data_IF_343554412634
#
_entry.id   IF_343554412634
#
_cell.length_a   1.000
_cell.length_b   1.000
_cell.length_c   1.000
_cell.angle_alpha   90.00
_cell.angle_beta   90.00
_cell.angle_gamma   90.00
#
_symmetry.space_group_name_H-M   'P 1'
#
loop_
_entity.id
_entity.type
_entity.pdbx_description
1 polymer ?
#
# COMPACT_ATOMS: atom_id res chain seq x y z
N UNK A 1 -18.90 -18.09 -1.30
CA UNK A 1 -18.70 -16.70 -0.70
C UNK A 1 -18.71 -16.08 -1.84
N UNK A 2 -19.92 -15.10 -2.08
CA UNK A 2 -20.31 -14.01 -3.26
C UNK A 2 -19.06 -13.11 -3.72
N UNK A 3 -18.09 -13.08 -4.59
CA UNK A 3 -17.34 -12.00 -4.81
C UNK A 3 -17.68 -10.44 -4.34
N UNK A 4 -16.87 -10.06 -2.97
CA UNK A 4 -17.59 -8.88 -2.82
C UNK A 4 -16.38 -8.17 -3.70
N UNK A 5 -15.95 -8.39 -4.38
CA UNK A 5 -14.57 -7.69 -5.25
C UNK A 5 -14.99 -7.37 -6.65
N UNK A 6 -16.31 -7.47 -6.83
CA UNK A 6 -16.71 -6.90 -8.38
C UNK A 6 -16.80 -5.24 -8.27
N UNK A 7 -16.08 -4.57 -8.97
CA UNK A 7 -16.62 -2.94 -8.90
C UNK A 7 -18.08 -2.50 -9.06
N UNK A 8 -18.12 -1.87 -8.70
CA UNK A 8 -19.77 -1.01 -9.01
C UNK A 8 -19.53 -0.63 -10.00
N UNK A 9 -20.52 -0.40 -10.63
CA UNK A 9 -20.82 0.03 -12.07
C UNK A 9 -20.03 1.95 -12.39
N UNK A 10 -20.70 2.27 -10.91
CA UNK A 10 -20.15 3.90 -10.74
C UNK A 10 -18.50 3.79 -11.02
N UNK A 11 -18.54 2.28 -10.24
CA UNK A 11 -16.40 2.52 -10.13
C UNK A 11 -15.71 2.35 -11.60
N UNK A 12 -16.46 1.30 -12.36
CA UNK A 12 -16.10 1.29 -13.69
C UNK A 12 -15.91 2.48 -14.32
N UNK A 13 -17.04 3.10 -14.47
CA UNK A 13 -17.39 4.61 -14.98
C UNK A 13 -16.42 5.41 -14.30
N UNK A 14 -16.18 5.97 -13.39
CA UNK A 14 -15.14 6.28 -13.01
C UNK A 14 -14.05 6.59 -13.73
N UNK A 15 -13.19 5.03 -13.89
CA UNK A 15 -11.84 4.46 -13.90
C UNK A 15 -11.83 4.69 -15.43
N UNK A 16 -13.04 4.42 -16.48
CA UNK A 16 -12.99 4.60 -17.79
C UNK A 16 -12.68 5.94 -17.94
N UNK A 17 -13.66 7.05 -17.79
CA UNK A 17 -13.27 8.51 -17.58
C UNK A 17 -12.26 9.12 -17.51
N UNK A 18 -11.34 8.74 -16.29
CA UNK A 18 -10.25 9.10 -15.96
C UNK A 18 -9.14 8.37 -16.82
N UNK A 19 -9.88 7.08 -17.67
CA UNK A 19 -8.54 6.60 -18.51
C UNK A 19 -8.20 6.79 -19.96
N UNK A 20 -9.94 7.55 -20.15
CA UNK A 20 -10.00 8.27 -21.67
C UNK A 20 -9.02 9.59 -21.52
N UNK A 21 -8.84 10.23 -20.21
CA UNK A 21 -8.10 11.59 -20.34
C UNK A 21 -7.01 11.67 -20.63
N UNK A 22 -6.01 10.29 -19.72
CA UNK A 22 -4.88 10.35 -19.61
C UNK A 22 -4.13 10.11 -21.15
N UNK A 23 -2.98 10.26 -20.78
CA UNK A 23 -1.68 10.51 -22.03
C UNK A 23 -0.77 9.33 -21.76
N UNK A 24 -0.32 8.89 -22.67
CA UNK A 24 0.19 7.56 -22.48
C UNK A 24 1.47 7.42 -21.46
N UNK A 25 2.00 8.71 -20.85
CA UNK A 25 2.94 8.85 -19.89
C UNK A 25 1.76 8.36 -18.85
N UNK A 26 1.09 8.82 -18.64
CA UNK A 26 0.10 9.41 -17.44
C UNK A 26 -0.29 7.68 -17.12
N UNK A 27 -0.91 7.00 -17.97
CA UNK A 27 -0.80 5.52 -17.91
C UNK A 27 0.14 4.86 -17.76
N UNK A 28 1.26 4.73 -18.34
CA UNK A 28 2.60 4.61 -17.68
C UNK A 28 2.59 4.53 -16.39
N UNK A 29 2.92 5.29 -15.62
CA UNK A 29 2.98 6.12 -14.71
C UNK A 29 1.94 5.33 -13.24
N UNK A 30 0.64 4.87 -14.20
CA UNK A 30 -0.01 4.63 -12.96
C UNK A 30 0.00 2.49 -12.73
N UNK A 31 1.19 2.36 -13.93
CA UNK A 31 1.81 1.19 -13.56
C UNK A 31 3.15 0.45 -12.79
N UNK A 32 2.97 1.70 -12.42
CA UNK A 32 4.47 2.06 -11.58
C UNK A 32 4.08 2.37 -9.99
N UNK A 33 4.64 1.32 -9.37
CA UNK A 33 4.71 1.50 -7.72
C UNK A 33 6.17 2.01 -7.17
N UNK A 34 6.11 3.05 -6.33
CA UNK A 34 7.75 3.23 -5.78
C UNK A 34 7.67 2.45 -4.15
N UNK A 35 8.70 1.94 -4.36
CA UNK A 35 8.86 1.77 -2.24
C UNK A 35 9.50 2.99 -1.84
N UNK A 36 9.06 2.87 -0.72
CA UNK A 36 9.12 3.61 0.18
C UNK A 36 9.36 3.05 1.70
N UNK A 37 9.97 3.73 3.01
CA UNK A 37 9.76 4.18 4.21
C UNK A 37 9.28 5.14 4.60
N UNK A 38 8.49 4.76 5.52
CA UNK A 38 7.36 5.73 5.76
C UNK A 38 7.33 6.55 6.84
N UNK A 39 8.71 7.58 7.37
CA UNK A 39 9.00 7.83 8.38
C UNK A 39 9.48 9.40 8.09
N UNK A 40 8.68 9.88 9.40
CA UNK A 40 9.26 11.87 9.68
C UNK A 40 10.03 12.22 8.09
N UNK A 41 9.59 12.61 7.46
CA UNK A 41 10.70 13.38 6.34
C UNK A 41 10.05 15.19 6.49
N UNK A 42 11.22 15.64 6.42
CA UNK A 42 11.28 17.09 6.49
C UNK A 42 10.64 17.49 4.67
N UNK A 43 9.67 18.41 4.69
CA UNK A 43 9.10 18.74 3.30
C UNK A 43 10.02 19.62 2.44
N UNK A 44 11.09 19.96 2.75
CA UNK A 44 12.54 20.48 2.24
C UNK A 44 13.41 19.50 2.02
N UNK A 45 13.28 18.24 2.16
CA UNK A 45 14.28 17.22 2.21
C UNK A 45 13.89 16.64 0.84
N UNK A 46 14.98 16.91 0.21
CA UNK A 46 15.44 15.79 -0.93
C UNK A 46 15.03 14.78 -1.29
N UNK A 47 14.42 13.51 -0.70
CA UNK A 47 14.04 12.32 -0.30
C UNK A 47 12.86 13.26 -0.48
N UNK A 48 11.74 13.89 0.19
CA UNK A 48 10.24 14.32 0.43
C UNK A 48 9.87 15.07 -1.28
N UNK A 49 10.89 15.71 -1.61
CA UNK A 49 11.06 16.23 -3.11
C UNK A 49 10.70 15.90 -4.16
N UNK A 50 11.52 14.58 -3.83
CA UNK A 50 11.39 13.00 -5.40
C UNK A 50 10.20 12.19 -4.70
N UNK A 51 9.99 12.07 -3.71
CA UNK A 51 8.72 11.55 -3.73
C UNK A 51 7.55 12.07 -4.28
N UNK A 52 7.21 13.45 -3.90
CA UNK A 52 6.37 14.62 -4.42
C UNK A 52 6.30 14.45 -6.04
N UNK A 53 7.46 14.42 -6.74
CA UNK A 53 8.26 14.67 -7.89
C UNK A 53 7.05 13.14 -8.77
N UNK A 54 7.54 11.97 -7.95
CA UNK A 54 7.05 10.50 -8.73
C UNK A 54 5.57 10.62 -8.66
N UNK A 55 4.61 11.37 -7.30
CA UNK A 55 3.52 11.47 -7.53
C UNK A 55 2.63 12.53 -8.17
N UNK A 56 3.26 13.63 -7.80
CA UNK A 56 2.31 14.70 -8.70
C UNK A 56 3.06 14.86 -10.27
N UNK A 57 4.27 14.68 -10.50
CA UNK A 57 4.72 14.74 -12.13
C UNK A 57 4.93 13.17 -12.54
N UNK A 58 5.32 12.36 -12.40
CA UNK A 58 5.43 10.98 -12.62
C UNK A 58 3.85 10.48 -12.64
N UNK A 59 2.91 10.81 -11.78
CA UNK A 59 1.51 10.16 -11.55
C UNK A 59 1.97 8.49 -11.17
N UNK A 60 2.81 8.15 -10.50
CA UNK A 60 2.82 6.91 -10.11
C UNK A 60 1.35 6.37 -9.43
N UNK A 61 0.86 5.15 -9.45
CA UNK A 61 0.20 4.14 -9.44
C UNK A 61 -0.28 3.96 -8.16
N UNK A 62 1.03 3.86 -7.46
CA UNK A 62 1.20 3.70 -5.87
C UNK A 62 2.35 3.45 -5.07
N UNK A 63 2.27 3.06 -3.62
CA UNK A 63 3.54 2.95 -3.34
C UNK A 63 3.43 1.98 -2.44
N UNK A 64 4.57 1.16 -2.16
CA UNK A 64 5.03 0.07 -1.45
C UNK A 64 5.76 0.78 -0.10
N UNK A 65 4.98 0.57 0.70
CA UNK A 65 5.93 0.57 2.25
C UNK A 65 6.36 -0.50 2.92
N UNK A 66 7.79 0.02 3.36
CA UNK A 66 8.94 -1.30 3.68
C UNK A 66 8.60 -1.51 5.13
N UNK A 67 9.00 -0.28 5.62
CA UNK A 67 9.19 0.43 7.32
C UNK A 67 8.81 1.94 7.56
N UNK A 68 8.31 1.68 9.15
CA UNK A 68 7.32 2.89 9.75
C UNK A 68 6.93 2.48 11.17
N UNK A 69 6.42 3.34 11.94
CA UNK A 69 5.93 3.24 12.69
C UNK A 69 4.27 3.46 12.26
N UNK A 70 3.36 2.89 12.50
CA UNK A 70 1.89 3.06 12.48
C UNK A 70 1.19 4.68 12.16
N UNK A 71 1.52 5.39 13.44
CA UNK A 71 1.51 6.88 13.63
C UNK A 71 2.02 7.63 11.98
N UNK A 72 3.52 7.31 11.99
CA UNK A 72 4.26 7.83 10.87
C UNK A 72 4.16 7.69 9.42
N UNK A 73 3.66 5.95 9.28
CA UNK A 73 2.96 5.98 7.92
C UNK A 73 1.75 5.96 7.63
N UNK A 74 0.48 6.80 9.11
CA UNK A 74 -0.45 7.02 8.51
C UNK A 74 -1.08 8.32 7.89
N UNK A 75 0.32 8.97 8.51
CA UNK A 75 0.24 11.01 8.03
C UNK A 75 1.27 10.32 6.61
N UNK A 76 1.97 10.03 6.46
CA UNK A 76 2.75 9.85 5.38
C UNK A 76 1.83 9.31 3.91
N UNK A 77 0.79 8.79 4.39
CA UNK A 77 0.25 8.32 3.57
C UNK A 77 -1.30 9.45 3.10
N UNK A 78 -1.30 9.39 4.07
CA UNK A 78 -2.83 11.02 4.07
C UNK A 78 -1.83 11.48 3.13
N UNK A 79 -0.62 11.97 3.77
CA UNK A 79 -0.22 12.95 2.67
C UNK A 79 0.21 12.95 1.26
N UNK A 80 0.80 11.74 1.03
CA UNK A 80 0.68 11.29 -0.39
C UNK A 80 -0.51 11.08 -1.54
N UNK A 81 -1.43 10.73 -0.54
CA UNK A 81 -3.10 10.92 -1.18
C UNK A 81 -3.36 12.20 -1.04
N UNK A 82 -3.04 13.18 -0.59
CA UNK A 82 -3.78 14.42 -0.68
C UNK A 82 -2.87 15.57 -1.82
N UNK A 83 -1.21 14.71 -2.19
CA UNK A 83 -0.91 15.14 -3.45
C UNK A 83 -1.62 14.50 -4.82
N UNK A 84 -1.90 13.63 -4.90
CA UNK A 84 -2.08 12.50 -5.67
C UNK A 84 -3.46 12.79 -6.64
N UNK A 85 -3.56 12.95 -7.71
CA UNK A 85 -4.66 13.35 -8.59
C UNK A 85 -5.57 12.10 -8.91
N UNK A 86 -4.91 10.90 -8.71
CA UNK A 86 -5.58 9.50 -9.12
C UNK A 86 -5.38 9.13 -7.60
N UNK A 87 -6.07 8.49 -6.55
CA UNK A 87 -5.43 7.92 -5.45
C UNK A 87 -5.07 6.69 -5.69
N UNK A 88 -3.79 6.58 -4.99
CA UNK A 88 -2.97 5.79 -4.82
C UNK A 88 -3.34 4.46 -4.20
N UNK A 89 -2.82 3.54 -4.96
CA UNK A 89 -2.58 1.82 -4.44
C UNK A 89 -1.74 1.96 -3.08
N UNK A 90 -2.01 1.56 -2.22
CA UNK A 90 -1.03 1.93 -0.66
C UNK A 90 -0.74 -0.04 -0.79
N UNK A 91 0.66 -0.79 -0.75
CA UNK A 91 0.65 -1.86 -0.64
C UNK A 91 1.82 -2.46 0.60
N UNK A 92 1.97 -3.21 1.34
CA UNK A 92 2.99 -3.88 1.79
C UNK A 92 2.97 -5.33 2.15
N UNK A 93 4.41 -5.68 2.37
CA UNK A 93 4.83 -7.23 2.43
C UNK A 93 4.62 -7.54 4.16
N UNK A 94 3.59 -8.47 4.41
CA UNK A 94 3.43 -8.72 5.60
C UNK A 94 3.71 -10.98 5.80
N UNK A 95 4.51 -10.92 5.68
CA UNK A 95 5.20 -12.42 5.62
C UNK A 95 4.92 -12.82 6.92
N UNK A 96 5.27 -12.34 7.94
CA UNK A 96 5.48 -12.70 9.52
C UNK A 96 4.46 -11.69 10.20
N UNK A 97 3.37 -11.13 9.57
CA UNK A 97 2.84 -10.29 10.50
C UNK A 97 3.06 -8.86 9.90
N UNK A 98 1.72 -7.74 10.09
CA UNK A 98 2.20 -6.55 10.00
C UNK A 98 3.38 -5.82 10.88
N UNK A 99 3.34 -6.41 12.26
CA UNK A 99 4.70 -6.49 12.53
C UNK A 99 6.60 -6.24 12.03
N UNK A 100 6.23 -6.80 11.00
CA UNK A 100 7.52 -7.09 9.91
C UNK A 100 7.52 -5.89 9.20
N UNK A 101 6.94 -4.46 8.78
CA UNK A 101 6.39 -3.98 8.42
C UNK A 101 6.55 -2.60 9.28
N UNK A 102 6.16 -2.87 10.79
CA UNK A 102 5.49 -1.86 11.30
C UNK A 102 5.69 -2.21 13.04
N UNK A 103 6.85 -1.94 13.58
CA UNK A 103 7.75 -2.55 14.65
C UNK A 103 6.23 -2.69 16.36
N UNK A 104 5.52 -1.68 16.00
CA UNK A 104 4.65 -1.55 17.25
C UNK A 104 3.31 -2.05 17.02
N UNK A 105 3.26 -2.72 15.95
CA UNK A 105 2.12 -4.03 15.67
C UNK A 105 2.29 -5.45 15.92
N UNK A 106 1.25 -6.49 15.97
CA UNK A 106 1.75 -8.12 15.86
C UNK A 106 2.87 -8.29 14.93
N UNK A 107 3.65 -8.88 15.68
CA UNK A 107 4.43 -9.87 14.75
C UNK A 107 4.40 -11.14 15.09
N UNK A 108 4.93 -12.48 13.66
CA UNK A 108 4.62 -13.58 14.18
C UNK A 108 5.76 -14.53 13.56
N UNK A 109 6.08 -15.80 13.84
CA UNK A 109 6.73 -16.75 13.43
C UNK A 109 6.96 -16.70 12.08
N UNK A 110 8.37 -16.77 11.34
CA UNK A 110 8.74 -17.03 10.01
C UNK A 110 7.46 -18.04 9.69
N UNK A 111 6.68 -18.27 7.71
CA UNK A 111 5.67 -18.60 7.59
C UNK A 111 6.28 -20.36 7.78
N UNK A 112 7.70 -20.68 7.55
CA UNK A 112 8.40 -22.39 7.37
C UNK A 112 8.26 -22.53 9.02
N UNK A 113 7.51 -21.78 9.60
CA UNK A 113 7.72 -22.75 11.24
C UNK A 113 6.36 -22.73 11.56
N UNK A 114 5.46 -22.10 10.66
CA UNK A 114 3.72 -22.26 11.10
C UNK A 114 3.55 -23.74 9.75
N UNK A 115 4.15 -23.16 8.91
CA UNK A 115 4.24 -24.80 7.94
C UNK A 115 4.74 -26.20 8.67
N UNK A 116 5.80 -25.97 9.20
CA UNK A 116 6.27 -27.13 10.18
C UNK A 116 5.79 -27.97 11.24
N UNK A 117 4.36 -26.81 11.71
CA UNK A 117 3.77 -27.46 12.47
C UNK A 117 2.47 -28.17 11.84
N UNK A 118 2.05 -28.58 10.35
CA UNK A 118 1.25 -29.00 9.92
C UNK A 118 -0.14 -28.77 10.16
N UNK A 119 -0.35 -27.62 10.48
CA UNK A 119 -1.78 -27.15 11.83
C UNK A 119 -2.13 -25.93 10.25
N UNK A 120 -2.89 -25.79 9.27
CA UNK A 120 -3.74 -24.91 8.89
C UNK A 120 -4.08 -23.92 9.06
N UNK A 121 -4.89 -24.66 10.56
CA UNK A 121 -5.70 -23.45 11.32
C UNK A 121 -4.74 -22.09 11.70
N UNK A 122 -3.19 -22.41 11.57
CA UNK A 122 -2.29 -21.70 12.51
C UNK A 122 -2.27 -20.65 11.36
N UNK A 123 -2.16 -21.13 10.40
CA UNK A 123 -1.75 -20.08 8.92
C UNK A 123 -2.91 -19.54 8.42
N UNK A 124 -3.99 -19.66 8.46
CA UNK A 124 -5.45 -19.14 8.85
C UNK A 124 -5.74 -17.75 9.45
N UNK A 125 -5.65 -18.32 10.67
CA UNK A 125 -5.56 -17.27 12.17
C UNK A 125 -4.64 -16.11 11.99
N UNK A 126 -3.57 -16.39 11.65
CA UNK A 126 -2.18 -15.47 11.00
C UNK A 126 -3.29 -14.15 10.07
N UNK A 127 -3.18 -15.13 8.83
CA UNK A 127 -4.30 -13.96 7.99
C UNK A 127 -5.24 -13.45 8.56
N UNK A 128 -6.10 -13.84 9.32
CA UNK A 128 -7.39 -13.40 9.91
C UNK A 128 -7.00 -12.20 10.96
N UNK A 129 -5.39 -11.92 11.65
CA UNK A 129 -4.72 -11.35 12.24
C UNK A 129 -4.18 -9.92 11.26
N UNK A 130 -3.94 -10.51 10.69
CA UNK A 130 -2.57 -9.15 9.64
C UNK A 130 -4.52 -8.45 8.82
N UNK A 131 -5.07 -9.36 8.62
CA UNK A 131 -6.67 -8.67 7.53
C UNK A 131 -7.01 -8.08 8.78
N UNK A 132 -6.85 -7.90 10.06
CA UNK A 132 -7.76 -7.06 10.57
C UNK A 132 -6.76 -6.03 11.02
N UNK A 133 -5.19 -5.82 11.47
CA UNK A 133 -4.26 -5.02 11.65
C UNK A 133 -4.31 -4.24 10.59
N UNK A 134 -4.48 -4.34 8.96
CA UNK A 134 -4.39 -3.53 7.85
C UNK A 134 -5.74 -2.67 7.72
N UNK A 135 -6.81 -2.85 8.20
CA UNK A 135 -8.17 -2.32 7.97
C UNK A 135 -7.99 -1.19 8.56
#
# INVERSE_FOLDING_TARGET
AKSALKPSGKAWNWADKKLKKMTTDEKIGQLVHIGVNARFMNQDSNEFKELRRQVVENKVGGIIVFVGGVYDTVHFVNRMQALAEIPLLISADFETGVGMRFPDTVNFPWNMAIAATGKTELARRQGEIVGRETK
#
